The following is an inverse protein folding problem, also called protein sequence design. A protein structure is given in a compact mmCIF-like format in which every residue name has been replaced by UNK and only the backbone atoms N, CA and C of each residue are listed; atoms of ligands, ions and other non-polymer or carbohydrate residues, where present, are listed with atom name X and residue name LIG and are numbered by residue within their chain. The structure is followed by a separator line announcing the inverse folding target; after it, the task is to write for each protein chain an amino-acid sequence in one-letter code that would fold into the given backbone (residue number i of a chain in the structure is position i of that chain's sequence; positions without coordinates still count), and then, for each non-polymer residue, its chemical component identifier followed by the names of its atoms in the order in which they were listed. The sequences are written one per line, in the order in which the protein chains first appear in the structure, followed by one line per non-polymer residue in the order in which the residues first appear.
data_IF_847327714964
#
_entry.id   IF_847327714964
#
_cell.length_a   1.000
_cell.length_b   1.000
_cell.length_c   1.000
_cell.angle_alpha   90.00
_cell.angle_beta   90.00
_cell.angle_gamma   90.00
#
_symmetry.space_group_name_H-M   'P 1'
#
loop_
_entity.id
_entity.type
_entity.pdbx_description
1 polymer ?
#
# COMPACT_ATOMS: atom_id res chain seq x y z
N UNK A 1 -14.97 8.56 43.35
CA UNK A 1 -14.01 8.58 42.46
C UNK A 1 -13.94 7.21 41.66
N UNK A 2 -14.09 7.20 40.87
CA UNK A 2 -14.19 5.87 39.92
C UNK A 2 -13.04 5.34 39.62
N UNK A 3 -12.54 4.17 40.17
CA UNK A 3 -10.84 3.88 40.25
C UNK A 3 -10.52 3.33 38.94
N UNK A 4 -9.11 4.19 38.63
CA UNK A 4 -8.78 3.61 37.22
C UNK A 4 -8.45 2.64 36.51
N UNK A 5 -8.74 2.05 35.16
CA UNK A 5 -8.58 0.49 35.17
C UNK A 5 -7.19 0.90 34.75
N UNK A 6 -6.35 -0.76 35.45
CA UNK A 6 -5.14 -0.78 34.55
C UNK A 6 -5.50 -1.51 33.48
N UNK A 7 -4.72 -1.04 32.30
CA UNK A 7 -4.76 -1.60 31.02
C UNK A 7 -3.46 -2.09 30.04
N UNK A 8 -2.77 -2.97 30.27
CA UNK A 8 -1.38 -3.46 29.60
C UNK A 8 -2.09 -3.27 28.06
N UNK A 9 -1.19 -2.65 27.51
CA UNK A 9 -1.08 -2.86 25.91
C UNK A 9 0.37 -3.30 25.46
N UNK A 10 0.29 -4.90 24.80
CA UNK A 10 1.25 -5.18 24.60
C UNK A 10 1.49 -5.05 23.01
N UNK A 11 2.25 -4.37 22.15
CA UNK A 11 2.28 -4.36 20.93
C UNK A 11 3.69 -3.49 19.92
N UNK A 12 4.42 -4.74 19.69
CA UNK A 12 5.62 -4.30 19.44
C UNK A 12 5.67 -3.07 18.02
N UNK A 13 6.66 -2.54 17.52
CA UNK A 13 6.76 -0.76 17.53
C UNK A 13 7.67 -1.06 16.06
N UNK A 14 8.39 -2.48 16.08
CA UNK A 14 9.27 -2.16 14.87
C UNK A 14 8.76 -1.81 13.18
N UNK A 15 7.70 -2.34 12.93
CA UNK A 15 6.82 -2.04 11.90
C UNK A 15 5.90 -0.70 11.73
N UNK A 16 6.02 -0.71 10.38
CA UNK A 16 4.97 0.83 10.66
C UNK A 16 3.70 0.36 10.81
N UNK A 17 3.20 -0.47 10.11
CA UNK A 17 1.76 -0.91 10.39
C UNK A 17 1.38 -1.34 12.07
N UNK A 18 2.28 -1.75 12.95
CA UNK A 18 2.12 -2.17 14.61
C UNK A 18 2.26 -0.57 15.15
N UNK A 19 2.85 0.28 14.86
CA UNK A 19 3.30 1.84 15.19
C UNK A 19 1.93 2.53 14.80
N UNK A 20 0.98 2.50 14.24
CA UNK A 20 -0.39 3.07 13.49
C UNK A 20 -1.13 2.26 14.48
N UNK A 21 -1.15 0.89 14.48
CA UNK A 21 -2.23 0.10 15.18
C UNK A 21 -2.61 0.72 16.68
N UNK A 22 -0.85 0.78 17.23
CA UNK A 22 -0.52 1.56 19.01
C UNK A 22 -1.35 2.95 19.08
N UNK A 23 -0.83 3.75 18.08
CA UNK A 23 -1.74 5.17 17.84
C UNK A 23 -3.22 5.08 17.88
N UNK A 24 -3.68 4.26 17.14
CA UNK A 24 -5.08 3.96 17.27
C UNK A 24 -5.83 3.93 18.77
N UNK A 25 -5.19 3.05 19.46
CA UNK A 25 -5.56 2.75 20.65
C UNK A 25 -5.49 3.61 21.28
N UNK A 26 -4.03 4.26 21.51
CA UNK A 26 -4.00 5.60 22.29
C UNK A 26 -5.18 6.58 21.93
N UNK A 27 -5.10 6.59 20.68
CA UNK A 27 -6.36 8.29 20.17
C UNK A 27 -7.64 7.54 20.64
N UNK A 28 -7.98 6.41 20.93
CA UNK A 28 -9.32 5.79 21.87
C UNK A 28 -9.06 6.22 22.57
N UNK A 29 -8.09 6.15 23.86
CA UNK A 29 -8.11 6.19 25.44
C UNK A 29 -7.90 7.50 25.51
N UNK A 30 -7.26 8.34 25.06
CA UNK A 30 -7.57 9.76 24.63
C UNK A 30 -8.56 10.72 24.84
N UNK A 31 -10.03 10.13 23.71
CA UNK A 31 -10.96 10.65 23.28
C UNK A 31 -11.76 10.32 24.11
N UNK A 32 -11.61 9.52 25.23
CA UNK A 32 -13.06 8.70 25.65
C UNK A 32 -12.94 9.34 26.83
N UNK A 33 -13.43 10.49 27.20
CA UNK A 33 -14.20 10.95 28.67
C UNK A 33 -14.14 10.22 29.77
N UNK A 34 -14.93 9.25 29.38
CA UNK A 34 -15.17 7.70 30.42
C UNK A 34 -14.59 6.63 30.94
N UNK A 35 -12.95 6.63 30.00
CA UNK A 35 -12.67 5.72 30.73
C UNK A 35 -11.17 6.30 30.78
N UNK A 36 -11.33 5.89 32.35
CA UNK A 36 -10.25 6.31 33.11
C UNK A 36 -9.22 5.25 32.90
N UNK A 37 -8.35 5.27 31.88
CA UNK A 37 -6.85 4.09 31.70
C UNK A 37 -5.99 4.46 32.50
N UNK A 38 -4.70 3.85 33.00
CA UNK A 38 -3.70 3.85 33.21
C UNK A 38 -3.37 2.74 32.63
N UNK A 39 -2.32 3.06 31.32
CA UNK A 39 -1.71 2.39 30.36
C UNK A 39 -0.63 1.88 30.93
N UNK A 40 -0.21 0.60 30.46
CA UNK A 40 1.03 0.00 30.74
C UNK A 40 1.46 -0.61 29.21
N UNK A 41 2.51 0.19 28.35
CA UNK A 41 3.24 -0.05 27.12
C UNK A 41 4.10 -1.40 27.24
N UNK A 42 4.07 -2.52 27.06
CA UNK A 42 4.71 -3.37 26.26
C UNK A 42 5.05 -3.43 25.05
N UNK A 43 6.09 -2.19 24.40
CA UNK A 43 6.79 -2.18 23.19
C UNK A 43 7.79 -3.27 22.68
N UNK A 44 7.90 -4.26 23.62
CA UNK A 44 9.11 -5.08 22.87
C UNK A 44 8.86 -6.11 21.93
N UNK A 45 7.50 -6.67 22.18
CA UNK A 45 6.92 -7.60 21.78
C UNK A 45 7.62 -9.24 22.27
N UNK A 46 7.61 -8.89 23.37
CA UNK A 46 8.38 -9.96 24.60
C UNK A 46 6.93 -10.18 25.21
N UNK A 47 6.32 -10.56 24.95
CA UNK A 47 4.40 -10.48 25.73
C UNK A 47 5.27 -11.98 26.38
N UNK A 48 5.66 -13.28 25.94
CA UNK A 48 5.84 -14.50 26.41
C UNK A 48 6.78 -14.47 28.14
N UNK A 49 7.60 -13.16 28.54
CA UNK A 49 8.28 -12.94 29.59
C UNK A 49 7.53 -12.26 30.78
N UNK A 50 6.43 -10.89 30.17
CA UNK A 50 5.94 -10.51 31.03
C UNK A 50 4.85 -11.74 31.77
N UNK A 51 4.47 -12.37 30.89
CA UNK A 51 3.13 -13.19 31.01
C UNK A 51 3.63 -14.50 31.91
N UNK A 52 4.67 -15.17 31.55
CA UNK A 52 4.94 -15.81 32.89
C UNK A 52 6.11 -16.07 34.18
N UNK A 53 6.46 -13.96 34.69
CA UNK A 53 6.92 -13.57 35.69
C UNK A 53 5.41 -13.02 36.53
N UNK A 54 4.55 -13.42 36.02
CA UNK A 54 3.09 -12.80 36.71
C UNK A 54 1.79 -13.50 36.34
N UNK A 55 1.75 -14.49 37.20
CA UNK A 55 0.14 -14.89 37.03
C UNK A 55 -0.24 -14.45 38.06
N UNK A 56 -0.09 -13.17 38.55
CA UNK A 56 -0.76 -12.46 39.56
C UNK A 56 -0.80 -11.05 38.99
N UNK A 57 -1.21 -10.89 37.51
CA UNK A 57 -1.27 -9.61 37.10
C UNK A 57 -2.12 -8.40 37.88
N UNK A 58 -1.52 -7.27 37.70
CA UNK A 58 -2.96 -6.09 38.01
C UNK A 58 -3.67 -5.44 37.33
N UNK A 59 -3.46 -6.44 36.29
CA UNK A 59 -4.37 -5.77 35.17
C UNK A 59 -5.91 -5.70 34.89
N UNK A 60 -7.14 -4.48 34.79
CA UNK A 60 -8.18 -4.84 34.23
C UNK A 60 -8.46 -5.39 32.69
N UNK A 61 -7.69 -5.41 31.87
CA UNK A 61 -7.81 -5.70 30.75
C UNK A 61 -6.33 -5.64 29.66
N UNK A 62 -6.38 -6.35 28.78
CA UNK A 62 -5.46 -6.44 27.96
C UNK A 62 -5.49 -6.43 26.34
N UNK A 63 -4.35 -5.32 25.56
CA UNK A 63 -4.77 -5.55 23.82
C UNK A 63 -3.72 -6.16 23.81
N UNK A 64 -3.16 -7.09 23.44
CA UNK A 64 -2.27 -7.93 22.62
C UNK A 64 -2.20 -7.92 21.09
N UNK A 65 -0.90 -7.99 20.75
CA UNK A 65 -0.66 -8.11 19.15
C UNK A 65 -0.16 -9.25 19.58
N UNK A 66 -0.43 -10.27 18.39
CA UNK A 66 -0.54 -12.18 18.59
C UNK A 66 0.52 -12.27 16.93
N UNK A 67 2.13 -12.38 17.44
CA UNK A 67 2.71 -13.20 16.07
C UNK A 67 2.17 -14.93 15.80
N UNK A 68 2.17 -14.71 17.02
CA UNK A 68 2.60 -16.64 16.45
C UNK A 68 1.25 -17.98 17.75
N UNK A 69 1.41 -19.06 17.35
CA UNK A 69 0.39 -19.41 18.09
C UNK A 69 0.68 -19.88 19.68
N UNK A 70 1.88 -20.31 19.69
CA UNK A 70 2.80 -20.21 21.51
C UNK A 70 2.50 -18.71 21.83
N UNK A 71 2.32 -17.59 21.62
CA UNK A 71 1.60 -16.46 22.16
C UNK A 71 0.25 -16.23 22.10
N UNK A 72 -0.99 -16.84 21.04
CA UNK A 72 -1.51 -16.74 21.32
C UNK A 72 -2.19 -17.75 22.42
N UNK A 73 -1.48 -19.27 22.85
CA UNK A 73 -2.22 -20.08 23.59
C UNK A 73 -1.76 -19.81 24.78
N UNK A 74 -0.84 -19.07 24.84
CA UNK A 74 -0.42 -18.56 26.51
C UNK A 74 -0.97 -17.27 26.73
N UNK A 75 -2.06 -16.04 25.74
CA UNK A 75 -3.10 -15.10 26.13
C UNK A 75 -4.33 -15.70 26.48
N UNK A 76 -4.62 -16.76 25.59
CA UNK A 76 -6.12 -17.76 25.84
C UNK A 76 -6.00 -18.14 27.40
N UNK A 77 -4.82 -18.50 28.15
CA UNK A 77 -4.80 -18.94 29.50
C UNK A 77 -5.40 -17.84 30.79
N UNK A 78 -5.38 -16.75 30.01
CA UNK A 78 -5.16 -15.41 30.68
C UNK A 78 -6.97 -15.14 31.27
N UNK A 79 -7.10 -15.39 32.62
CA UNK A 79 -8.78 -14.80 32.55
C UNK A 79 -9.11 -13.69 32.89
N UNK A 80 -9.11 -12.66 32.05
CA UNK A 80 -9.09 -11.54 32.50
C UNK A 80 -9.91 -11.17 30.63
N UNK A 81 -10.57 -9.51 30.58
CA UNK A 81 -10.61 -8.94 29.39
C UNK A 81 -10.10 -9.07 28.03
N UNK A 82 -9.68 -9.36 26.95
CA UNK A 82 -8.83 -9.19 26.37
C UNK A 82 -9.13 -9.21 24.74
N UNK A 83 -8.40 -8.24 24.49
CA UNK A 83 -8.44 -8.03 22.78
C UNK A 83 -7.21 -8.15 22.05
N UNK A 84 -7.26 -9.48 21.14
CA UNK A 84 -5.84 -10.22 20.18
C UNK A 84 -6.14 -9.12 18.85
N UNK A 85 -5.28 -8.53 18.34
CA UNK A 85 -4.95 -7.84 17.27
C UNK A 85 -4.03 -9.55 16.48
N UNK A 86 -4.43 -10.16 15.80
CA UNK A 86 -3.67 -11.01 15.08
C UNK A 86 -3.47 -11.03 13.38
N UNK A 87 -2.27 -11.28 13.11
CA UNK A 87 -2.08 -11.57 11.47
C UNK A 87 -2.16 -12.85 10.83
N UNK A 88 -2.54 -13.48 11.95
CA UNK A 88 -2.41 -15.07 11.99
C UNK A 88 -3.85 -15.78 10.94
N UNK A 89 -3.33 -16.68 10.27
CA UNK A 89 -4.47 -17.39 9.65
C UNK A 89 -5.71 -17.64 10.69
N UNK A 90 -7.20 -17.74 10.18
CA UNK A 90 -8.15 -17.36 11.05
C UNK A 90 -8.31 -19.15 11.41
N UNK A 91 -7.94 -19.72 13.03
CA UNK A 91 -8.18 -20.80 13.12
C UNK A 91 -9.68 -21.51 13.10
N UNK A 92 -9.44 -22.68 12.43
CA UNK A 92 -10.96 -23.47 12.20
C UNK A 92 -11.83 -23.11 13.84
N UNK A 93 -11.11 -23.16 14.52
CA UNK A 93 -12.25 -22.82 16.46
C UNK A 93 -11.41 -22.40 17.09
N UNK A 94 -12.10 -21.17 16.79
CA UNK A 94 -11.41 -19.89 17.72
C UNK A 94 -12.48 -20.00 19.16
N UNK A 95 -11.59 -20.07 20.14
CA UNK A 95 -12.51 -20.31 21.78
C UNK A 95 -13.50 -18.83 21.86
N UNK A 96 -14.97 -19.33 22.29
CA UNK A 96 -16.03 -18.74 22.08
C UNK A 96 -16.13 -17.97 23.55
N UNK A 97 -15.15 -17.77 23.70
CA UNK A 97 -14.75 -16.89 25.09
C UNK A 97 -15.58 -15.41 24.95
N UNK A 98 -15.95 -15.53 26.04
CA UNK A 98 -17.31 -14.18 26.23
C UNK A 98 -16.72 -12.40 26.74
N UNK A 99 -14.96 -12.98 26.97
CA UNK A 99 -14.58 -12.14 27.30
C UNK A 99 -12.97 -11.82 26.56
N UNK A 100 -13.45 -12.39 25.31
CA UNK A 100 -12.23 -12.18 23.94
C UNK A 100 -12.76 -11.70 22.85
N UNK A 101 -12.10 -10.54 22.32
CA UNK A 101 -12.47 -10.08 21.01
C UNK A 101 -11.38 -10.18 19.96
N UNK A 102 -11.14 -10.72 19.29
CA UNK A 102 -10.30 -10.59 17.98
C UNK A 102 -10.37 -10.17 17.30
N UNK A 103 -9.37 -9.08 16.77
CA UNK A 103 -9.29 -8.16 15.39
C UNK A 103 -8.30 -9.33 14.73
N UNK A 104 -8.86 -9.32 13.23
CA UNK A 104 -8.32 -10.45 12.22
C UNK A 104 -7.35 -9.07 11.29
N UNK A 105 -6.49 -9.28 10.63
CA UNK A 105 -6.23 -8.49 9.56
C UNK A 105 -6.61 -9.40 8.26
N UNK A 106 -6.78 -9.24 7.15
CA UNK A 106 -7.55 -9.79 6.34
C UNK A 106 -6.51 -10.12 5.03
N UNK A 107 -5.19 -10.41 5.17
CA UNK A 107 -3.90 -10.54 4.28
C UNK A 107 -4.18 -11.15 3.23
N UNK A 108 -4.38 -12.10 3.10
CA UNK A 108 -5.00 -12.82 1.65
C UNK A 108 -6.08 -11.85 1.08
N UNK A 109 -6.53 -11.12 1.17
CA UNK A 109 -7.23 -10.73 0.64
C UNK A 109 -7.06 -9.24 0.27
N UNK A 110 -5.64 -8.86 0.88
CA UNK A 110 -4.77 -7.86 0.25
C UNK A 110 -3.77 -8.04 -1.02
N UNK A 111 -3.89 -9.38 -0.75
CA UNK A 111 -3.06 -9.83 -2.19
C UNK A 111 -4.27 -10.06 -3.30
N UNK A 112 -5.04 -10.56 -3.38
CA UNK A 112 -6.08 -10.79 -4.27
C UNK A 112 -6.81 -9.14 -4.85
N UNK A 113 -6.63 -8.29 -3.50
CA UNK A 113 -6.90 -6.29 -4.35
C UNK A 113 -5.71 -6.18 -5.71
N UNK A 114 -4.26 -6.82 -4.74
CA UNK A 114 -3.60 -6.66 -6.31
C UNK A 114 -3.54 -7.41 -7.25
N UNK A 115 -3.75 -8.48 -6.66
CA UNK A 115 -4.63 -9.10 -8.03
C UNK A 115 -5.33 -8.52 -9.10
N UNK A 116 -6.65 -7.94 -8.47
CA UNK A 116 -7.59 -7.38 -9.38
C UNK A 116 -7.29 -6.73 -10.02
N UNK A 117 -5.97 -5.95 -9.03
CA UNK A 117 -5.97 -4.39 -9.51
C UNK A 117 -4.84 -4.72 -10.81
N UNK A 118 -4.03 -5.40 -10.86
CA UNK A 118 -3.19 -5.69 -12.22
C UNK A 118 -3.72 -6.17 -13.19
N UNK A 119 -4.45 -7.15 -12.93
CA UNK A 119 -5.40 -7.38 -14.26
C UNK A 119 -6.19 -6.60 -14.65
N UNK A 120 -7.21 -5.34 -13.99
CA UNK A 120 -7.69 -4.59 -14.33
C UNK A 120 -7.18 -3.67 -15.22
N UNK A 121 -5.53 -3.61 -15.52
CA UNK A 121 -4.72 -3.06 -15.85
C UNK A 121 -4.05 -3.83 -17.05
N UNK A 122 -4.57 -4.79 -17.56
CA UNK A 122 -4.19 -5.86 -18.41
C UNK A 122 -2.55 -6.37 -18.15
N UNK A 123 -2.36 -6.17 -16.84
CA UNK A 123 -1.12 -6.82 -16.66
C UNK A 123 -1.47 -8.14 -17.16
N UNK A 124 -0.04 -9.26 -17.58
CA UNK A 124 -0.09 -10.72 -18.32
C UNK A 124 1.41 -11.43 -17.38
N UNK A 125 2.03 -10.67 -17.06
CA UNK A 125 3.05 -11.54 -16.15
C UNK A 125 3.40 -10.70 -14.52
N UNK A 126 3.23 -11.59 -14.35
CA UNK A 126 3.00 -11.13 -12.59
C UNK A 126 4.35 -11.85 -11.68
N UNK A 127 4.70 -11.06 -10.62
CA UNK A 127 5.70 -11.54 -9.73
C UNK A 127 5.64 -10.98 -8.54
N UNK A 128 6.09 -11.99 -7.41
CA UNK A 128 5.99 -11.75 -5.79
C UNK A 128 7.24 -11.31 -5.32
N UNK A 129 7.60 -10.51 -4.58
CA UNK A 129 8.69 -9.81 -3.44
C UNK A 129 8.70 -10.53 -2.28
N UNK A 130 8.55 -11.64 -1.42
CA UNK A 130 8.44 -11.58 -0.19
C UNK A 130 9.64 -11.17 1.04
N UNK A 131 9.38 -11.53 2.35
CA UNK A 131 10.57 -11.62 2.79
C UNK A 131 10.88 -13.31 3.01
N UNK A 132 12.43 -12.87 3.73
CA UNK A 132 13.33 -13.74 3.30
C UNK A 132 12.74 -15.09 4.85
N UNK A 133 12.21 -14.39 5.94
CA UNK A 133 11.75 -15.38 6.66
C UNK A 133 9.96 -15.51 6.92
N UNK A 134 9.81 -16.80 7.53
CA UNK A 134 7.98 -17.46 7.36
C UNK A 134 7.61 -16.43 8.25
N UNK A 135 6.90 -15.31 7.81
CA UNK A 135 5.93 -14.69 8.38
C UNK A 135 4.31 -15.06 7.92
N UNK A 136 3.49 -15.31 8.86
CA UNK A 136 2.25 -15.83 8.36
C UNK A 136 1.50 -14.34 7.36
N UNK A 137 1.50 -13.36 7.55
CA UNK A 137 0.99 -12.37 6.72
C UNK A 137 1.35 -12.38 5.57
N UNK A 138 3.07 -12.60 4.94
CA UNK A 138 3.63 -12.63 4.15
C UNK A 138 2.96 -13.93 3.28
N UNK A 139 2.96 -15.43 3.71
CA UNK A 139 2.64 -16.78 2.79
C UNK A 139 0.95 -16.13 2.55
N UNK A 140 0.23 -15.20 3.43
CA UNK A 140 -1.44 -15.35 3.21
C UNK A 140 -1.52 -14.08 2.16
N UNK A 141 -0.68 -13.19 2.20
CA UNK A 141 -0.75 -12.04 1.16
C UNK A 141 -0.35 -12.99 -0.24
N UNK A 142 0.90 -13.78 -0.15
CA UNK A 142 1.32 -14.68 -1.18
C UNK A 142 0.35 -15.38 -2.06
N UNK A 143 -0.41 -16.16 -1.18
CA UNK A 143 -1.04 -17.00 -1.31
C UNK A 143 -2.58 -15.94 -2.47
N UNK A 144 -3.15 -15.47 -1.44
CA UNK A 144 -4.30 -14.39 -2.17
C UNK A 144 -3.68 -13.69 -3.56
N UNK A 145 -2.36 -13.79 -3.73
CA UNK A 145 -2.33 -12.68 -4.83
C UNK A 145 -2.09 -13.89 -5.61
N UNK A 146 -1.12 -15.15 -5.41
CA UNK A 146 -1.26 -16.29 -6.62
C UNK A 146 -2.75 -17.22 -7.05
N UNK A 147 -3.89 -17.85 -5.83
CA UNK A 147 -4.87 -17.91 -6.18
C UNK A 147 -5.35 -16.62 -7.17
N UNK A 148 -5.77 -16.00 -7.14
CA UNK A 148 -6.53 -14.96 -7.88
C UNK A 148 -5.24 -14.99 -9.11
N UNK A 149 -4.94 -14.75 -9.42
CA UNK A 149 -3.94 -14.78 -10.69
C UNK A 149 -4.07 -16.55 -11.41
N UNK A 150 -3.56 -17.65 -11.02
CA UNK A 150 -3.96 -18.72 -11.42
C UNK A 150 -5.45 -18.99 -11.67
N UNK A 151 -6.39 -18.67 -10.69
CA UNK A 151 -7.67 -18.48 -11.12
C UNK A 151 -7.94 -18.30 -12.92
N UNK A 152 -7.41 -17.04 -12.80
CA UNK A 152 -7.28 -15.72 -14.06
C UNK A 152 -6.63 -16.43 -14.94
N UNK A 153 -5.91 -17.59 -14.93
CA UNK A 153 -5.14 -18.54 -16.05
C UNK A 153 -3.56 -17.94 -15.73
N UNK A 154 -3.11 -17.32 -14.63
CA UNK A 154 -1.89 -16.42 -14.75
C UNK A 154 -0.86 -17.01 -13.79
N UNK A 155 0.45 -17.65 -14.14
CA UNK A 155 1.64 -17.95 -12.92
C UNK A 155 2.26 -16.79 -12.04
N UNK A 156 2.65 -16.99 -11.20
CA UNK A 156 3.55 -16.11 -10.74
C UNK A 156 5.01 -16.26 -10.04
N UNK A 157 5.53 -15.22 -10.33
CA UNK A 157 7.15 -15.18 -10.47
C UNK A 157 7.49 -14.96 -9.17
N UNK A 158 8.03 -15.81 -8.39
CA UNK A 158 8.17 -15.49 -6.68
C UNK A 158 9.42 -15.83 -6.66
N UNK A 159 10.08 -14.25 -5.76
CA UNK A 159 11.44 -14.50 -5.69
C UNK A 159 11.91 -15.10 -4.66
N UNK A 160 12.96 -16.00 -4.53
CA UNK A 160 13.27 -16.77 -3.48
C UNK A 160 14.86 -16.77 -2.85
N UNK A 161 15.30 -15.46 -3.52
CA UNK A 161 16.52 -14.95 -2.84
C UNK A 161 17.79 -15.73 -3.24
N UNK A 162 17.64 -16.79 -4.47
CA UNK A 162 18.50 -17.17 -4.89
C UNK A 162 19.85 -16.26 -5.78
N UNK A 163 18.92 -15.62 -6.53
CA UNK A 163 19.81 -13.95 -7.10
C UNK A 163 19.85 -13.32 -6.45
N UNK A 164 21.20 -12.19 -6.81
CA UNK A 164 20.39 -10.40 -6.21
C UNK A 164 19.15 -10.30 -7.04
N UNK A 165 18.57 -9.59 -5.83
CA UNK A 165 17.44 -8.46 -6.63
C UNK A 165 17.40 -8.20 -7.82
N UNK A 166 18.83 -7.22 -8.15
CA UNK A 166 18.35 -6.55 -9.56
C UNK A 166 18.84 -7.73 -10.49
N UNK A 167 19.62 -8.46 -10.54
CA UNK A 167 19.48 -9.91 -11.40
C UNK A 167 18.44 -10.34 -11.71
N UNK A 168 17.60 -11.21 -10.84
CA UNK A 168 16.65 -11.61 -10.97
C UNK A 168 15.45 -10.88 -11.88
N UNK A 169 15.44 -9.79 -11.58
CA UNK A 169 14.49 -8.91 -11.66
C UNK A 169 14.75 -8.60 -13.44
N UNK A 170 15.96 -8.41 -14.56
CA UNK A 170 16.42 -8.69 -15.36
C UNK A 170 15.61 -9.87 -15.86
N UNK A 171 15.65 -11.20 -15.44
CA UNK A 171 14.70 -12.16 -15.83
C UNK A 171 13.42 -12.30 -15.89
N UNK A 172 12.63 -11.57 -15.47
CA UNK A 172 10.87 -11.18 -15.93
C UNK A 172 10.71 -11.11 -17.02
N UNK A 173 9.95 -11.62 -17.43
CA UNK A 173 9.35 -11.37 -18.85
C UNK A 173 8.41 -9.59 -18.65
N UNK A 174 8.77 -8.83 -19.87
CA UNK A 174 8.05 -7.35 -19.81
C UNK A 174 6.83 -7.53 -20.62
N UNK A 175 6.03 -6.47 -20.48
CA UNK A 175 5.95 -5.87 -18.87
C UNK A 175 5.30 -6.66 -18.07
N UNK A 176 6.04 -6.76 -16.69
CA UNK A 176 5.91 -7.25 -15.49
C UNK A 176 4.95 -6.50 -14.63
N UNK A 177 3.72 -6.51 -13.47
CA UNK A 177 3.66 -6.19 -12.77
C UNK A 177 4.17 -7.09 -11.00
N UNK A 178 4.43 -6.62 -10.38
CA UNK A 178 5.37 -7.10 -8.84
C UNK A 178 4.97 -6.53 -7.56
N UNK A 179 4.28 -7.35 -7.12
CA UNK A 179 3.68 -7.13 -5.41
C UNK A 179 4.40 -7.23 -4.67
N UNK A 180 5.34 -6.54 -4.02
CA UNK A 180 5.89 -6.42 -2.79
C UNK A 180 5.49 -6.76 -1.54
N UNK A 181 5.62 -7.41 -0.17
CA UNK A 181 4.90 -8.02 0.73
C UNK A 181 4.57 -6.11 1.56
N UNK A 182 5.39 -5.76 1.49
CA UNK A 182 4.96 -4.36 2.64
C UNK A 182 6.14 -2.86 1.41
N UNK A 183 5.51 -1.85 1.64
CA UNK A 183 6.12 -0.23 1.47
C UNK A 183 8.13 -0.63 1.50
N UNK A 184 8.57 -0.87 2.58
CA UNK A 184 9.44 -1.29 2.29
C UNK A 184 10.35 -1.70 1.38
N UNK A 185 9.69 -3.34 1.25
CA UNK A 185 10.18 -4.22 0.46
C UNK A 185 10.01 -3.24 -0.99
N UNK A 186 9.24 -3.12 -1.13
CA UNK A 186 8.83 -2.43 -2.71
C UNK A 186 9.50 -1.31 -3.21
N UNK A 187 10.16 -0.26 -1.63
CA UNK A 187 11.28 0.03 -1.96
C UNK A 187 12.58 0.03 -2.34
N UNK A 188 12.94 -1.15 -1.83
CA UNK A 188 13.87 -2.04 -2.10
C UNK A 188 13.97 -2.58 -3.54
N UNK A 189 12.71 -3.16 -4.46
CA UNK A 189 12.64 -3.44 -5.46
C UNK A 189 12.57 -2.41 -6.11
N UNK A 190 12.29 -0.95 -6.12
CA UNK A 190 12.39 0.20 -6.72
C UNK A 190 13.69 0.69 -6.96
N UNK A 191 14.64 0.42 -5.75
CA UNK A 191 15.90 -0.04 -6.49
C UNK A 191 17.06 -0.56 -6.62
N UNK A 192 16.33 -1.80 -6.61
CA UNK A 192 16.78 -2.78 -7.51
C UNK A 192 16.57 -2.77 -9.04
N UNK A 193 15.37 -2.29 -9.86
CA UNK A 193 14.87 -2.00 -10.94
C UNK A 193 15.68 -0.74 -11.25
N UNK A 194 16.40 0.56 -10.52
CA UNK A 194 16.98 1.71 -11.09
C UNK A 194 18.36 0.88 -11.26
N UNK A 195 19.17 0.47 -10.50
CA UNK A 195 20.47 -0.77 -10.45
C UNK A 195 20.54 -1.12 -11.71
N UNK A 196 19.13 -1.69 -11.82
CA UNK A 196 19.22 -2.86 -13.15
C UNK A 196 18.90 -2.17 -14.74
N UNK A 197 18.69 -1.23 -14.53
CA UNK A 197 18.30 -0.26 -15.74
C UNK A 197 16.97 -0.33 -16.14
N UNK A 198 15.73 -0.72 -15.58
CA UNK A 198 14.74 -0.67 -15.27
C UNK A 198 13.23 -0.37 -15.36
N UNK A 199 12.80 0.16 -16.68
CA UNK A 199 11.90 1.10 -16.35
C UNK A 199 10.17 1.19 -15.53
N UNK A 200 10.30 1.91 -14.63
CA UNK A 200 8.86 2.04 -13.69
C UNK A 200 8.41 2.77 -13.99
N UNK A 201 7.17 3.26 -14.67
CA UNK A 201 5.99 1.72 -14.51
C UNK A 201 6.05 0.41 -15.63
N UNK A 202 6.75 1.65 -16.77
CA UNK A 202 6.41 0.72 -18.20
C UNK A 202 7.12 -0.40 -18.53
N UNK A 203 8.07 -1.22 -18.10
CA UNK A 203 8.53 -2.48 -18.22
C UNK A 203 8.17 -3.14 -16.48
N UNK A 204 8.13 -2.56 -15.37
CA UNK A 204 7.87 -3.40 -14.12
C UNK A 204 7.06 -2.29 -13.29
N UNK A 205 5.79 -2.57 -13.18
CA UNK A 205 4.78 -1.82 -12.31
C UNK A 205 5.30 -2.67 -10.50
N UNK A 206 5.21 -1.76 -9.99
CA UNK A 206 5.55 -2.05 -8.40
C UNK A 206 4.28 -1.69 -7.50
N UNK A 207 3.63 -2.55 -6.90
CA UNK A 207 2.81 -2.41 -5.82
C UNK A 207 3.36 -2.65 -4.38
N UNK A 208 3.10 -2.18 -3.39
CA UNK A 208 3.44 -2.18 -1.84
C UNK A 208 1.91 -2.70 -1.47
N UNK A 209 2.80 -2.60 0.10
CA UNK A 209 1.10 -2.54 0.60
C UNK A 209 1.64 -2.01 2.05
N UNK A 210 0.54 -1.74 3.15
CA UNK A 210 0.74 -0.24 4.49
C UNK A 210 0.16 0.85 4.09
N UNK A 211 0.83 1.50 2.86
CA UNK A 211 0.26 2.74 2.44
C UNK A 211 0.97 3.57 3.44
N UNK A 212 2.58 3.07 3.99
CA UNK A 212 3.44 4.19 4.59
C UNK A 212 3.41 5.47 3.80
N UNK A 213 3.05 7.13 4.50
CA UNK A 213 3.02 8.04 3.66
C UNK A 213 4.62 8.25 3.00
N UNK A 214 5.62 8.11 4.31
CA UNK A 214 6.93 8.90 4.27
C UNK A 214 7.82 7.74 2.75
N UNK A 215 7.58 5.90 2.95
CA UNK A 215 8.55 5.71 2.44
C UNK A 215 7.42 5.50 0.77
N UNK A 216 6.09 5.94 0.52
CA UNK A 216 5.36 5.95 -0.84
C UNK A 216 5.63 7.13 -1.11
N UNK A 217 5.81 8.61 -0.49
CA UNK A 217 6.05 9.88 -1.15
C UNK A 217 7.45 10.15 -1.11
N UNK A 218 8.20 9.49 -0.69
CA UNK A 218 9.80 10.02 -0.90
C UNK A 218 10.45 9.01 -2.22
N UNK A 219 9.96 7.49 -2.09
CA UNK A 219 10.13 6.57 -3.41
C UNK A 219 10.46 7.46 -4.96
N UNK A 220 11.25 6.94 -5.54
CA UNK A 220 11.56 6.87 -7.16
C UNK A 220 11.34 6.22 -7.55
N UNK A 221 10.54 6.12 -8.33
CA UNK A 221 8.96 6.61 -8.82
C UNK A 221 8.27 6.69 -7.50
N UNK A 222 7.37 7.73 -7.16
CA UNK A 222 6.63 7.56 -5.84
C UNK A 222 5.57 6.07 -5.85
N UNK A 223 5.57 5.35 -4.57
CA UNK A 223 4.99 4.10 -4.55
C UNK A 223 3.53 3.81 -4.58
N UNK A 224 2.73 3.36 -5.11
CA UNK A 224 1.66 2.82 -5.30
C UNK A 224 1.22 2.20 -4.26
N UNK A 225 0.53 2.18 -3.61
CA UNK A 225 0.06 0.90 -1.80
C UNK A 225 -1.03 0.55 -1.73
N UNK A 226 -1.05 -0.41 -0.84
CA UNK A 226 -2.50 -0.85 -0.54
C UNK A 226 -2.75 -0.20 0.84
N UNK A 227 -3.45 0.69 1.08
CA UNK A 227 -3.82 1.06 2.38
C UNK A 227 -3.90 -0.17 3.30
N UNK A 228 -3.44 -0.38 4.61
CA UNK A 228 -3.90 -1.23 5.47
C UNK A 228 -5.02 -0.28 6.78
N UNK A 229 -5.76 -1.31 7.59
CA UNK A 229 -6.85 0.03 8.31
C UNK A 229 -6.17 0.14 9.51
N UNK A 230 -4.91 0.11 9.96
CA UNK A 230 -4.18 -0.22 11.10
C UNK A 230 -4.88 0.44 12.13
N UNK A 231 -4.69 2.39 11.66
CA UNK A 231 -5.16 2.88 12.65
C UNK A 231 -6.76 2.80 13.34
N UNK A 232 -7.05 2.38 12.55
CA UNK A 232 -8.79 2.32 12.91
C UNK A 232 -8.94 1.19 13.67
N UNK A 233 -8.17 -0.32 13.07
CA UNK A 233 -8.30 -1.51 13.68
C UNK A 233 -7.36 -1.12 15.29
N UNK A 234 -6.74 -0.18 15.36
CA UNK A 234 -6.14 -0.45 17.15
C UNK A 234 -7.12 0.82 17.65
N UNK A 235 -7.92 1.67 16.72
CA UNK A 235 -8.72 2.19 17.89
C UNK A 235 -10.33 1.28 18.08
N UNK A 236 -10.54 0.64 17.01
CA UNK A 236 -11.81 -0.74 17.35
C UNK A 236 -10.84 -1.22 18.38
N UNK A 237 -9.73 -1.72 18.44
CA UNK A 237 -8.96 -2.62 19.71
C UNK A 237 -9.26 -2.27 21.19
N UNK A 238 -9.33 -0.48 21.12
CA UNK A 238 -9.44 0.08 22.36
C UNK A 238 -11.15 0.44 22.78
N UNK A 239 -11.59 0.39 21.71
CA UNK A 239 -13.15 0.42 21.48
C UNK A 239 -14.11 -0.75 22.14
N UNK A 240 -13.10 -1.58 21.69
CA UNK A 240 -13.77 -3.22 22.25
C UNK A 240 -13.45 -3.71 23.51
N UNK A 241 -12.09 -3.49 23.78
CA UNK A 241 -12.10 -3.60 25.46
C UNK A 241 -12.47 -2.50 26.05
N UNK A 242 -12.53 -1.59 25.79
CA UNK A 242 -13.74 -0.91 26.99
C UNK A 242 -15.43 -1.11 27.01
N UNK A 243 -15.36 -1.75 25.81
CA UNK A 243 -17.19 -2.53 26.00
C UNK A 243 -17.01 -3.85 26.61
N UNK A 244 -15.88 -4.42 26.66
CA UNK A 244 -15.41 -5.72 27.55
C UNK A 244 -15.60 -5.99 28.53
N UNK A 245 -15.12 -4.34 29.44
CA UNK A 245 -14.93 -4.10 30.59
C UNK A 245 -16.42 -3.52 31.06
N UNK A 246 -16.61 -2.65 30.39
CA UNK A 246 -18.16 -2.67 30.56
C UNK A 246 -19.58 -3.41 30.77
N UNK A 247 -18.95 -4.51 30.37
CA UNK A 247 -20.00 -6.00 30.53
C UNK A 247 -21.18 -6.15 29.36
N UNK A 248 -20.86 -4.74 28.02
CA UNK A 248 -21.26 -4.67 26.93
C UNK A 248 -21.38 -5.39 25.64
N UNK A 249 -20.15 -5.88 25.67
CA UNK A 249 -19.22 -6.76 24.31
C UNK A 249 -19.58 -7.87 25.15
N UNK A 250 -20.07 -9.11 23.83
CA UNK A 250 -19.71 -10.43 24.22
C UNK A 250 -18.24 -10.75 23.04
N UNK A 251 -17.74 -11.63 23.32
CA UNK A 251 -16.82 -12.53 22.56
C UNK A 251 -17.02 -12.84 20.85
N UNK A 252 -16.23 -11.61 20.16
CA UNK A 252 -16.70 -11.67 18.51
C UNK A 252 -15.02 -11.45 17.71
N UNK A 253 -15.25 -12.24 16.64
CA UNK A 253 -13.98 -11.62 15.84
C UNK A 253 -14.28 -10.87 14.55
N UNK A 254 -13.49 -9.60 14.86
CA UNK A 254 -13.93 -8.35 13.98
C UNK A 254 -12.46 -8.34 12.58
N UNK A 255 -13.15 -8.26 11.70
CA UNK A 255 -12.37 -8.77 10.19
C UNK A 255 -12.61 -7.13 9.86
N UNK A 256 -10.82 -6.72 9.26
CA UNK A 256 -10.61 -5.64 8.44
C UNK A 256 -11.24 -5.36 6.96
N UNK A 257 -11.58 -4.65 6.35
CA UNK A 257 -12.37 -4.51 5.69
C UNK A 257 -11.04 -4.28 4.22
N UNK A 258 -11.68 -4.58 3.18
CA UNK A 258 -10.94 -3.83 2.11
C UNK A 258 -10.50 -2.69 1.36
N UNK A 259 -9.76 -2.13 1.23
CA UNK A 259 -9.80 -0.67 0.44
C UNK A 259 -9.06 -0.88 -0.92
N UNK A 260 -9.17 0.16 -1.22
CA UNK A 260 -8.78 0.44 -2.77
C UNK A 260 -7.38 0.62 -2.61
N UNK A 261 -6.54 0.33 -3.93
CA UNK A 261 -5.17 0.77 -4.05
C UNK A 261 -4.70 2.61 -4.07
N UNK A 262 -3.99 3.24 -3.81
CA UNK A 262 -3.69 4.21 -3.85
C UNK A 262 -3.05 4.85 -5.00
N UNK A 263 -3.25 4.46 -6.29
CA UNK A 263 -2.36 4.68 -7.01
C UNK A 263 -1.22 5.83 -7.25
N UNK A 264 0.01 5.41 -7.38
CA UNK A 264 1.06 6.59 -7.85
C UNK A 264 2.28 6.33 -8.64
N UNK A 265 2.97 6.86 -9.22
CA UNK A 265 3.77 6.49 -10.21
C UNK A 265 4.19 5.07 -10.31
N UNK A 266 4.31 4.42 -9.94
CA UNK A 266 5.08 3.29 -9.73
C UNK A 266 4.26 2.13 -10.26
N UNK A 267 2.96 2.51 -10.24
CA UNK A 267 1.73 1.68 -11.28
C UNK A 267 1.16 2.26 -12.52
N UNK A 268 0.73 3.78 -12.12
CA UNK A 268 0.17 4.62 -13.33
C UNK A 268 0.63 4.45 -14.73
N UNK A 269 0.57 2.96 -15.09
CA UNK A 269 0.85 2.64 -16.12
C UNK A 269 -0.75 1.83 -16.73
N UNK A 270 -1.39 2.44 -17.36
CA UNK A 270 -2.06 1.20 -18.72
C UNK A 270 -1.46 0.01 -19.18
N UNK A 271 -1.09 -0.80 -18.98
CA UNK A 271 -0.19 -1.98 -19.82
C UNK A 271 -0.33 -1.37 -21.23
N UNK A 272 0.00 -0.88 -22.22
CA UNK A 272 0.03 -0.45 -23.08
C UNK A 272 0.33 -2.03 -23.82
N UNK A 273 -0.87 -2.49 -24.52
CA UNK A 273 -0.09 -3.91 -24.77
C UNK A 273 0.32 -4.13 -26.14
N UNK A 274 0.39 -3.00 -26.52
CA UNK A 274 1.39 -2.38 -28.10
C UNK A 274 3.37 -1.78 -27.86
N UNK A 275 4.00 -3.00 -28.24
CA UNK A 275 5.33 -2.63 -27.67
C UNK A 275 5.79 -1.12 -28.52
N UNK A 276 5.23 -0.83 -29.56
CA UNK A 276 5.76 0.37 -30.37
C UNK A 276 4.89 2.01 -29.46
N UNK A 277 3.75 1.70 -29.00
CA UNK A 277 2.88 2.53 -28.27
C UNK A 277 3.64 2.79 -26.85
N UNK A 278 3.90 1.66 -26.57
CA UNK A 278 4.67 1.88 -24.51
C UNK A 278 6.29 2.10 -25.27
N UNK A 279 6.78 2.07 -26.42
CA UNK A 279 7.92 2.75 -26.32
C UNK A 279 7.61 4.42 -26.57
N UNK A 280 7.07 4.51 -27.37
CA UNK A 280 6.86 5.88 -28.01
C UNK A 280 6.55 6.78 -26.82
N UNK A 281 5.70 6.23 -25.64
CA UNK A 281 5.03 6.99 -24.95
C UNK A 281 5.91 6.79 -23.45
N UNK A 282 6.91 6.11 -23.21
CA UNK A 282 7.98 5.68 -22.69
C UNK A 282 8.97 7.02 -23.07
N UNK A 283 9.71 6.84 -24.14
CA UNK A 283 10.21 8.10 -24.53
C UNK A 283 9.91 9.79 -24.40
N UNK A 284 8.60 9.40 -24.42
CA UNK A 284 8.17 11.35 -24.40
C UNK A 284 8.01 11.49 -23.00
N UNK A 285 7.49 10.44 -22.33
CA UNK A 285 7.76 11.36 -20.64
C UNK A 285 8.70 11.41 -19.80
N UNK A 286 10.53 10.88 -20.72
CA UNK A 286 11.81 11.60 -20.64
C UNK A 286 11.90 13.04 -21.33
N UNK A 287 10.86 13.45 -22.13
CA UNK A 287 11.11 14.50 -22.61
C UNK A 287 10.07 15.18 -22.84
N UNK A 288 9.21 15.47 -21.83
CA UNK A 288 8.41 16.38 -21.71
C UNK A 288 7.82 17.68 -22.13
N UNK A 289 9.61 17.98 -21.82
CA UNK A 289 9.55 19.97 -22.00
C UNK A 289 10.06 19.72 -23.14
N UNK A 290 10.06 18.82 -24.04
CA UNK A 290 10.40 19.30 -25.39
C UNK A 290 9.63 19.44 -26.74
N UNK A 291 9.14 19.41 -27.72
CA UNK A 291 8.11 19.81 -28.58
C UNK A 291 8.26 18.36 -29.33
N UNK A 292 7.18 17.51 -28.60
CA UNK A 292 6.83 16.20 -28.82
C UNK A 292 5.88 16.22 -30.44
N UNK A 293 6.45 15.66 -31.00
CA UNK A 293 5.51 15.52 -32.51
C UNK A 293 5.39 13.87 -32.81
N UNK A 294 4.30 13.49 -33.41
CA UNK A 294 3.94 12.06 -33.81
C UNK A 294 5.39 11.90 -34.33
N UNK A 295 5.82 12.32 -35.27
CA UNK A 295 7.16 11.85 -36.38
C UNK A 295 8.19 11.02 -35.05
N UNK A 296 8.90 12.46 -34.29
CA UNK A 296 9.55 11.90 -33.14
C UNK A 296 9.35 10.52 -32.41
N UNK A 297 7.87 10.69 -32.01
CA UNK A 297 7.46 9.89 -31.70
C UNK A 297 7.32 8.00 -32.21
N UNK A 298 7.32 8.64 -33.53
CA UNK A 298 7.65 7.19 -34.68
C UNK A 298 8.93 6.96 -34.28
N UNK A 299 10.00 8.00 -34.29
CA UNK A 299 11.10 7.64 -34.57
C UNK A 299 11.96 6.70 -33.39
N UNK A 300 11.31 7.06 -31.88
CA UNK A 300 11.68 6.52 -31.22
C UNK A 300 11.44 5.21 -30.46
N UNK A 301 10.48 5.00 -31.37
CA UNK A 301 9.38 3.66 -31.42
C UNK A 301 10.04 2.68 -32.43
N UNK A 302 10.91 3.01 -33.27
CA UNK A 302 11.08 2.58 -34.83
C UNK A 302 9.92 1.85 -35.44
N UNK A 303 9.15 2.64 -35.36
CA UNK A 303 7.84 2.39 -36.30
C UNK A 303 7.34 3.68 -37.67
N UNK A 304 6.67 3.38 -38.36
CA UNK A 304 5.58 4.83 -38.71
C UNK A 304 5.12 5.32 -38.39
N UNK A 305 4.44 6.98 -38.83
CA UNK A 305 4.03 7.48 -37.77
C UNK A 305 2.78 7.18 -38.18
N UNK A 306 2.02 6.88 -38.97
CA UNK A 306 0.45 6.36 -39.39
C UNK A 306 0.19 5.33 -38.43
N UNK A 307 1.23 4.24 -38.41
CA UNK A 307 0.98 3.03 -37.81
C UNK A 307 0.73 3.69 -36.05
N UNK A 308 1.81 4.28 -35.50
CA UNK A 308 2.11 4.50 -33.87
C UNK A 308 0.01 5.00 -33.43
N UNK A 309 0.28 5.94 -34.77
CA UNK A 309 -1.27 6.52 -34.69
C UNK A 309 -2.24 5.27 -34.37
N UNK A 310 -2.38 4.87 -35.27
CA UNK A 310 -3.19 3.81 -35.44
C UNK A 310 -3.77 3.21 -34.04
N UNK A 311 -2.55 2.06 -34.11
CA UNK A 311 -2.23 0.94 -32.81
C UNK A 311 -2.66 2.59 -31.39
N UNK A 312 -2.26 3.30 -31.20
CA UNK A 312 -2.35 3.90 -30.21
C UNK A 312 -4.15 4.27 -29.89
N UNK A 313 -5.06 4.73 -31.25
CA UNK A 313 -6.31 4.72 -31.04
C UNK A 313 -6.98 3.18 -30.87
N UNK A 314 -5.95 1.95 -31.32
CA UNK A 314 -6.59 0.80 -30.86
C UNK A 314 -6.86 0.36 -29.60
N UNK A 315 -5.10 0.68 -29.09
CA UNK A 315 -4.78 0.02 -27.76
C UNK A 315 -5.38 1.09 -26.79
N UNK A 316 -5.56 2.43 -26.62
CA UNK A 316 -5.60 3.35 -25.70
C UNK A 316 -7.20 3.89 -25.85
N UNK A 317 -7.85 3.68 -27.06
CA UNK A 317 -9.02 4.37 -27.40
C UNK A 317 -9.01 5.94 -27.41
N UNK A 318 -7.96 6.39 -27.60
CA UNK A 318 -7.42 8.08 -27.50
C UNK A 318 -6.66 7.80 -28.69
N UNK A 319 -6.74 9.57 -29.12
CA UNK A 319 -5.64 9.88 -30.44
C UNK A 319 -4.26 10.00 -29.59
N UNK A 320 -3.36 9.86 -30.47
CA UNK A 320 -1.67 10.21 -29.58
C UNK A 320 -1.38 11.69 -28.85
N UNK A 321 -1.82 12.27 -29.77
CA UNK A 321 -2.39 13.98 -29.15
C UNK A 321 -2.82 14.12 -27.60
N UNK A 322 -4.09 13.00 -27.69
CA UNK A 322 -4.57 13.20 -26.72
C UNK A 322 -3.89 11.93 -25.29
N UNK A 323 -3.17 10.90 -25.38
CA UNK A 323 -1.87 10.33 -25.00
C UNK A 323 -0.87 11.09 -24.26
N UNK A 324 -0.18 11.52 -25.35
CA UNK A 324 0.97 12.92 -24.48
C UNK A 324 -0.26 13.70 -23.55
N UNK A 325 -1.10 14.26 -23.78
CA UNK A 325 -1.60 15.47 -23.18
C UNK A 325 -2.26 15.00 -21.74
N UNK A 326 -2.73 13.59 -21.68
CA UNK A 326 -2.48 13.11 -20.58
C UNK A 326 -1.22 13.04 -19.59
N UNK A 327 -0.25 12.02 -19.99
CA UNK A 327 1.03 12.09 -19.94
C UNK A 327 1.66 13.33 -19.57
N UNK A 328 0.97 14.18 -19.93
CA UNK A 328 2.07 15.59 -19.32
C UNK A 328 1.10 15.98 -18.24
N UNK A 329 -0.23 16.10 -17.84
CA UNK A 329 -1.21 16.73 -16.70
C UNK A 329 -0.95 15.36 -15.91
N UNK A 330 -0.84 14.26 -16.12
CA UNK A 330 -0.24 13.32 -14.90
C UNK A 330 1.14 13.47 -14.47
N UNK A 331 2.33 13.88 -15.26
CA UNK A 331 3.14 14.34 -14.62
C UNK A 331 3.28 15.94 -13.60
N UNK A 332 2.70 16.85 -14.37
CA UNK A 332 2.11 17.91 -13.28
C UNK A 332 1.27 18.09 -12.70
N UNK A 333 0.55 17.43 -11.99
CA UNK A 333 -0.12 16.56 -11.21
C UNK A 333 0.72 16.36 -10.14
N UNK A 334 1.61 15.60 -10.56
CA UNK A 334 2.78 14.94 -9.67
C UNK A 334 4.02 15.84 -8.84
N UNK A 335 4.09 16.27 -9.87
CA UNK A 335 5.34 17.99 -9.31
C UNK A 335 4.53 18.63 -8.58
N UNK A 336 3.26 19.09 -8.69
CA UNK A 336 2.49 19.50 -7.72
C UNK A 336 2.03 19.23 -6.83
N UNK A 337 2.37 18.32 -6.57
CA UNK A 337 2.19 17.51 -5.29
C UNK A 337 3.57 17.01 -4.24
N UNK A 338 4.66 16.65 -4.89
CA UNK A 338 6.15 16.60 -4.48
C UNK A 338 6.84 17.56 -4.45
N UNK A 339 6.96 19.16 -5.37
CA UNK A 339 8.03 19.81 -4.95
C UNK A 339 6.99 21.15 -4.82
N UNK A 340 8.09 21.77 -4.41
CA UNK A 340 7.88 23.40 -3.88
C UNK A 340 8.02 24.42 -5.23
N UNK A 341 8.09 23.53 -6.68
CA UNK A 341 8.40 24.48 -8.26
C UNK A 341 7.38 25.28 -8.33
N UNK A 342 7.69 26.41 -8.89
CA UNK A 342 6.34 27.18 -9.26
C UNK A 342 5.71 26.96 -10.68
N UNK A 343 4.49 27.19 -10.32
CA UNK A 343 3.37 26.70 -11.10
C UNK A 343 3.81 26.69 -12.59
N UNK A 344 4.66 27.89 -13.20
CA UNK A 344 5.29 28.09 -14.16
C UNK A 344 6.24 27.64 -14.74
N UNK A 345 7.32 27.14 -13.58
CA UNK A 345 8.34 25.89 -13.98
C UNK A 345 7.50 25.00 -14.32
N UNK A 346 6.80 24.38 -13.77
CA UNK A 346 6.26 22.58 -13.60
C UNK A 346 5.03 23.06 -14.63
N UNK A 347 4.59 24.00 -14.88
CA UNK A 347 3.46 24.38 -16.78
C UNK A 347 5.33 23.94 -18.14
N UNK A 348 6.26 24.59 -18.02
CA UNK A 348 7.18 24.50 -18.58
C UNK A 348 7.78 23.04 -18.53
N UNK A 349 8.45 22.24 -17.57
CA UNK A 349 8.50 21.29 -17.49
C UNK A 349 7.88 20.12 -18.25
N UNK A 350 6.71 20.34 -18.28
CA UNK A 350 5.84 19.58 -18.07
C UNK A 350 5.39 19.45 -20.01
N UNK A 351 5.76 20.89 -21.06
CA UNK A 351 5.53 20.91 -21.67
C UNK A 351 4.73 21.68 -22.26
N UNK A 352 4.16 22.64 -21.83
CA UNK A 352 2.63 23.53 -22.19
C UNK A 352 3.34 24.62 -22.16
N UNK A 353 2.65 25.34 -23.68
CA UNK A 353 2.80 26.36 -24.22
C UNK A 353 2.68 27.43 -23.48
N UNK A 354 1.81 27.65 -22.30
CA UNK A 354 1.44 28.88 -21.53
C UNK A 354 0.80 28.08 -20.49
N UNK A 355 0.88 29.08 -19.04
CA UNK A 355 0.23 28.88 -18.10
C UNK A 355 -1.33 28.44 -17.95
N UNK A 356 -1.78 29.58 -18.73
CA UNK A 356 -3.21 29.69 -18.68
C UNK A 356 -3.94 28.23 -19.56
N UNK A 357 -3.05 27.50 -20.51
CA UNK A 357 -3.75 26.80 -20.79
C UNK A 357 -3.45 25.63 -19.94
N UNK A 358 -2.69 25.68 -19.43
CA UNK A 358 -2.27 24.10 -18.65
C UNK A 358 -2.95 24.12 -17.31
N UNK A 359 -3.46 25.36 -16.86
CA UNK A 359 -4.54 25.58 -15.46
C UNK A 359 -6.16 25.06 -16.14
N UNK A 360 -6.14 25.50 -17.28
CA UNK A 360 -7.55 25.19 -17.85
C UNK A 360 -7.44 23.65 -18.28
N UNK A 361 -6.26 23.16 -18.69
CA UNK A 361 -6.54 21.53 -18.94
C UNK A 361 -6.44 20.82 -17.21
N UNK A 362 -5.38 21.20 -16.63
CA UNK A 362 -5.62 20.57 -15.37
C UNK A 362 -6.96 20.55 -14.77
N UNK A 363 -7.33 21.94 -15.09
CA UNK A 363 -9.06 21.87 -14.13
C UNK A 363 -10.16 20.93 -14.39
N UNK A 364 -10.13 20.65 -15.88
CA UNK A 364 -10.73 20.00 -16.76
C UNK A 364 -10.33 18.60 -16.08
N UNK A 365 -9.49 18.52 -15.97
CA UNK A 365 -8.82 16.85 -15.65
C UNK A 365 -9.17 15.89 -14.17
N UNK A 366 -8.79 17.36 -13.82
CA UNK A 366 -9.11 17.06 -11.58
C UNK A 366 -10.03 17.67 -11.60
N UNK A 367 -10.24 19.01 -11.73
CA UNK A 367 -11.76 19.58 -11.07
C UNK A 367 -11.10 20.76 -10.67
N UNK A 368 -9.24 20.61 -10.03
CA UNK A 368 -9.06 21.41 -9.37
C UNK A 368 -8.05 22.56 -10.30
N UNK A 369 -7.95 23.92 -9.84
CA UNK A 369 -6.57 24.95 -10.68
C UNK A 369 -5.30 24.49 -9.94
N UNK A 370 -4.34 24.74 -10.43
CA UNK A 370 -3.20 24.15 -9.96
C UNK A 370 -2.66 24.59 -8.92
N UNK A 371 -3.31 25.60 -8.38
CA UNK A 371 -2.48 26.04 -6.90
C UNK A 371 -3.45 25.34 -5.88
N UNK A 372 -4.56 25.29 -5.96
CA UNK A 372 -5.85 24.23 -5.71
C UNK A 372 -5.51 23.20 -5.26
N UNK A 373 -5.13 22.56 -6.26
CA UNK A 373 -4.70 21.14 -6.64
C UNK A 373 -3.18 20.73 -5.45
N UNK A 374 -2.29 21.57 -5.25
CA UNK A 374 -1.38 21.87 -4.75
C UNK A 374 -1.71 22.18 -3.35
N UNK A 375 -2.87 22.81 -3.31
CA UNK A 375 -3.07 22.83 -1.40
C UNK A 375 -3.77 21.89 -1.28
N UNK A 376 -4.42 21.13 -1.85
CA UNK A 376 -5.14 19.84 -1.45
C UNK A 376 -4.32 18.42 -1.52
N UNK A 377 -3.60 18.82 -1.81
CA UNK A 377 -3.14 16.64 -2.01
C UNK A 377 -1.08 17.62 -2.00
N UNK A 378 -0.81 18.32 -1.71
CA UNK A 378 0.17 19.22 -1.29
C UNK A 378 1.08 18.53 -0.55
N UNK A 379 2.08 18.09 0.40
CA UNK A 379 2.70 17.58 1.78
C UNK A 379 2.70 19.12 2.75
N UNK A 380 2.10 20.31 2.07
CA UNK A 380 1.43 21.41 3.47
C UNK A 380 0.05 21.71 3.24
N UNK A 381 -0.77 20.52 2.93
CA UNK A 381 -2.36 20.79 2.95
C UNK A 381 -2.55 20.93 4.70
N UNK A 382 -2.84 22.09 5.01
CA UNK A 382 -3.46 21.99 6.65
C UNK A 382 -4.87 22.02 5.92
#
# INVERSE_FOLDING_TARGET
MTKRQKILVAMPTGSYAERVKLEGILQYAHEKKGARWDLELDLSGILGRLLQTNASQPYDGIIAYVGDDAERKSLLAIRRPLVLIEDLAIPSTLPRRKDIVTLLCDHAAEGKTAADYFLSRNYRNFAYVGLREDSQYNTLRRKGFTDTLLAAGFGVNAYDGSLPLPDWLKGLPRPCALLAVHDLRAREVLTAAEMANISVPSELAVLGVDNDEILCTTSSPTLSSIPTFDRSLGYAAGRALNELLLGRAKGRVIHTRHTKVVTRHSTDSEVISDVFVAKALGWARNHLGEKLTADRLAISAHCSKPYLQERTELVLGITLAAAIRRLRLTTAAELLTTTDLPVSEISQRCGFACISHFAVLLKEAYGLTPLAYRKRNGPLAD
#
